data_IF_254455031343
#
_entry.id   IF_254455031343
#
_cell.length_a   1.000
_cell.length_b   1.000
_cell.length_c   1.000
_cell.angle_alpha   90.00
_cell.angle_beta   90.00
_cell.angle_gamma   90.00
#
_symmetry.space_group_name_H-M   'P 1'
#
loop_
_entity.id
_entity.type
_entity.pdbx_description
1 polymer ?
#
# COMPACT_ATOMS: atom_id res chain seq x y z
N UNK A 1 -39.49 -29.90 -55.31
CA UNK A 1 -38.56 -30.99 -55.95
C UNK A 1 -37.39 -31.46 -55.22
N UNK A 2 -38.60 -32.32 -54.33
CA UNK A 2 -38.30 -34.02 -54.44
C UNK A 2 -36.52 -34.58 -54.62
N UNK A 3 -36.54 -35.19 -53.03
CA UNK A 3 -35.83 -36.40 -53.31
C UNK A 3 -35.25 -36.85 -51.93
N UNK A 4 -35.44 -37.47 -51.06
CA UNK A 4 -35.41 -38.62 -50.90
C UNK A 4 -34.10 -39.28 -50.45
N UNK A 5 -34.18 -39.85 -49.53
CA UNK A 5 -33.76 -40.82 -48.49
C UNK A 5 -32.50 -42.08 -48.65
N UNK A 6 -31.80 -41.89 -48.03
CA UNK A 6 -31.60 -43.39 -47.87
C UNK A 6 -30.78 -43.70 -46.40
N UNK A 7 -31.27 -44.55 -45.44
CA UNK A 7 -31.27 -44.97 -43.98
C UNK A 7 -30.58 -46.40 -44.32
N UNK A 8 -29.65 -46.74 -43.67
CA UNK A 8 -28.82 -48.07 -43.68
C UNK A 8 -28.87 -48.56 -42.25
N UNK A 9 -29.12 -49.22 -41.62
CA UNK A 9 -28.99 -49.61 -39.99
C UNK A 9 -27.43 -50.55 -40.19
N UNK A 10 -26.48 -51.25 -39.23
CA UNK A 10 -25.75 -51.98 -38.92
C UNK A 10 -25.86 -52.62 -37.80
N UNK A 11 -26.51 -53.26 -36.91
CA UNK A 11 -26.12 -53.39 -35.76
C UNK A 11 -24.76 -54.66 -35.45
N UNK A 12 -23.51 -54.15 -35.18
CA UNK A 12 -23.50 -55.57 -34.36
C UNK A 12 -22.80 -55.43 -32.82
N UNK A 13 -22.88 -55.54 -32.26
CA UNK A 13 -22.74 -56.57 -30.30
C UNK A 13 -21.11 -56.56 -30.45
N UNK A 14 -20.45 -55.86 -30.01
CA UNK A 14 -19.48 -56.47 -28.80
C UNK A 14 -19.50 -55.90 -27.30
N UNK A 15 -20.40 -56.83 -26.54
CA UNK A 15 -20.36 -56.65 -24.88
C UNK A 15 -18.98 -56.52 -24.45
N UNK A 16 -18.89 -55.71 -23.35
CA UNK A 16 -17.92 -56.14 -21.95
C UNK A 16 -16.31 -55.15 -21.80
N UNK A 17 -16.55 -54.21 -21.20
CA UNK A 17 -15.14 -53.61 -21.09
C UNK A 17 -15.03 -52.48 -20.34
N UNK A 18 -16.46 -51.73 -19.93
CA UNK A 18 -16.01 -50.40 -19.72
C UNK A 18 -16.52 -50.24 -17.91
N UNK A 19 -16.57 -51.35 -17.00
CA UNK A 19 -16.89 -50.84 -15.76
C UNK A 19 -15.72 -50.93 -14.93
N UNK A 20 -14.39 -50.76 -15.80
CA UNK A 20 -13.32 -51.07 -14.64
C UNK A 20 -12.39 -50.18 -14.58
N UNK A 21 -12.28 -49.01 -15.33
CA UNK A 21 -11.97 -47.98 -14.89
C UNK A 21 -12.33 -46.54 -14.51
N UNK A 22 -13.51 -46.56 -13.90
CA UNK A 22 -14.58 -45.67 -13.55
C UNK A 22 -14.07 -45.64 -11.74
N UNK A 23 -13.68 -46.56 -11.23
CA UNK A 23 -13.46 -46.56 -9.71
C UNK A 23 -11.99 -46.01 -9.79
N UNK A 24 -11.20 -46.29 -10.40
CA UNK A 24 -9.08 -45.45 -10.46
C UNK A 24 -9.32 -43.72 -10.52
N UNK A 25 -10.28 -43.09 -10.96
CA UNK A 25 -10.31 -41.65 -10.75
C UNK A 25 -11.79 -40.83 -10.12
N UNK A 26 -11.80 -41.88 -9.43
CA UNK A 26 -12.53 -41.27 -8.12
C UNK A 26 -11.97 -40.77 -6.51
N UNK A 27 -10.62 -41.82 -6.86
CA UNK A 27 -9.55 -41.93 -5.85
C UNK A 27 -8.36 -41.07 -5.43
N UNK A 28 -7.99 -40.62 -7.07
CA UNK A 28 -7.00 -39.47 -7.16
C UNK A 28 -7.47 -38.50 -7.43
N UNK A 29 -8.62 -37.70 -7.35
CA UNK A 29 -8.75 -36.21 -6.59
C UNK A 29 -8.89 -36.20 -5.11
N UNK A 30 -8.41 -37.13 -3.83
CA UNK A 30 -8.66 -36.61 -2.23
C UNK A 30 -7.00 -36.47 -2.12
N UNK A 31 -6.57 -36.36 -2.47
CA UNK A 31 -5.10 -35.59 -2.46
C UNK A 31 -4.41 -34.85 -2.88
N UNK A 32 -5.36 -33.53 -3.23
CA UNK A 32 -4.82 -32.07 -3.56
C UNK A 32 -4.00 -32.14 -1.63
N UNK A 33 -3.08 -31.62 -1.83
CA UNK A 33 -2.74 -30.91 -0.52
C UNK A 33 -3.12 -29.64 -0.26
N UNK A 34 -3.49 -29.69 0.54
CA UNK A 34 -3.69 -28.45 1.32
C UNK A 34 -3.00 -27.45 1.34
N UNK A 35 -2.71 -26.97 0.32
CA UNK A 35 -1.39 -25.83 -0.11
C UNK A 35 -2.07 -24.94 1.25
N UNK A 36 -1.27 -24.51 2.23
CA UNK A 36 -1.35 -24.00 3.06
C UNK A 36 -0.97 -22.26 2.83
N UNK A 37 -2.17 -21.70 2.27
CA UNK A 37 -2.14 -20.46 1.91
C UNK A 37 -1.28 -19.73 2.82
N UNK A 38 -0.18 -19.50 2.71
CA UNK A 38 0.43 -18.81 3.52
C UNK A 38 0.26 -17.11 3.11
N UNK A 39 -0.98 -16.90 3.42
CA UNK A 39 -1.14 -15.49 3.67
C UNK A 39 0.07 -14.89 4.09
N UNK A 40 0.87 -14.17 3.27
CA UNK A 40 1.95 -12.94 3.38
C UNK A 40 1.08 -12.05 3.89
N UNK A 41 0.80 -11.96 5.39
CA UNK A 41 0.48 -10.85 6.11
C UNK A 41 1.56 -9.97 5.77
N UNK A 42 1.58 -8.56 5.14
CA UNK A 42 2.90 -7.33 4.55
C UNK A 42 2.35 -6.87 6.17
N UNK A 43 3.57 -6.06 5.96
CA UNK A 43 3.93 -5.27 7.35
C UNK A 43 2.46 -4.16 7.54
N UNK A 44 1.57 -4.01 8.57
CA UNK A 44 0.34 -3.11 8.71
C UNK A 44 1.00 -1.65 8.96
N UNK A 45 0.73 -0.49 8.63
CA UNK A 45 0.73 0.57 9.11
C UNK A 45 0.30 1.30 10.31
N UNK A 46 0.87 1.96 11.51
CA UNK A 46 1.15 1.67 12.49
C UNK A 46 0.35 3.10 12.76
N UNK A 47 0.53 4.26 12.24
CA UNK A 47 -0.08 5.53 12.26
C UNK A 47 1.06 6.61 13.15
N UNK A 48 1.55 7.68 12.76
CA UNK A 48 2.16 8.84 12.85
C UNK A 48 2.38 9.02 14.54
N UNK A 49 1.29 8.60 15.05
CA UNK A 49 1.21 8.61 17.06
C UNK A 49 1.80 7.49 16.94
N UNK A 50 1.90 6.41 16.95
CA UNK A 50 2.83 5.07 17.23
C UNK A 50 3.97 5.58 17.26
N UNK A 51 4.27 6.28 15.83
CA UNK A 51 5.77 6.25 15.80
C UNK A 51 6.35 7.52 16.70
N UNK A 52 5.58 8.77 17.22
CA UNK A 52 5.42 9.38 18.10
C UNK A 52 6.14 9.00 19.78
N UNK A 53 5.25 8.08 20.00
CA UNK A 53 5.47 7.93 21.17
C UNK A 53 7.11 7.60 21.93
N UNK A 54 7.93 7.48 20.50
CA UNK A 54 9.74 6.91 20.78
C UNK A 54 9.98 8.15 20.02
N UNK A 55 9.77 8.81 19.12
CA UNK A 55 10.63 9.74 18.00
C UNK A 55 9.96 11.49 18.25
N UNK A 56 9.81 11.38 20.14
CA UNK A 56 9.14 13.32 19.72
C UNK A 56 10.31 14.14 20.82
N UNK A 57 11.29 13.45 21.18
CA UNK A 57 12.27 14.21 21.71
C UNK A 57 13.60 14.58 21.32
N UNK A 58 14.29 15.41 21.67
CA UNK A 58 15.23 16.42 20.85
C UNK A 58 16.27 15.03 20.63
N UNK A 59 16.89 14.57 21.73
CA UNK A 59 17.45 13.43 21.64
C UNK A 59 17.30 11.93 20.41
N UNK A 60 15.83 11.92 19.84
CA UNK A 60 15.64 11.48 18.88
C UNK A 60 15.53 11.98 17.71
N UNK A 61 15.87 13.47 17.47
CA UNK A 61 15.90 14.54 16.34
C UNK A 61 14.91 15.08 16.20
N UNK A 62 13.53 15.17 17.13
CA UNK A 62 12.18 15.67 17.37
C UNK A 62 11.54 15.17 16.01
N UNK A 63 11.82 14.00 15.23
CA UNK A 63 10.99 13.77 14.28
C UNK A 63 9.30 14.19 14.37
N UNK A 64 8.77 13.67 15.32
CA UNK A 64 7.35 13.99 15.32
C UNK A 64 7.07 15.45 15.08
N UNK A 65 7.44 16.09 15.68
CA UNK A 65 7.40 17.78 15.76
C UNK A 65 8.15 18.39 14.35
N UNK A 66 8.67 18.07 14.07
CA UNK A 66 8.90 18.49 12.62
C UNK A 66 8.02 18.29 11.49
N UNK A 67 7.69 16.71 11.71
CA UNK A 67 6.35 16.37 10.57
C UNK A 67 5.61 16.92 11.14
N UNK A 68 4.43 16.98 12.31
CA UNK A 68 3.93 18.08 12.63
C UNK A 68 3.92 19.58 12.44
N UNK A 69 4.62 20.22 11.89
CA UNK A 69 4.82 21.18 11.73
C UNK A 69 4.89 21.08 9.97
N UNK A 70 5.10 20.35 9.14
CA UNK A 70 5.13 20.14 7.84
C UNK A 70 3.88 20.41 7.21
N UNK A 71 3.99 20.67 6.24
CA UNK A 71 2.66 20.42 5.17
C UNK A 71 2.43 18.96 4.84
N UNK A 72 3.13 17.94 5.09
CA UNK A 72 2.90 16.88 4.73
C UNK A 72 1.41 16.56 5.93
N UNK A 73 1.71 16.60 7.40
CA UNK A 73 0.85 16.34 8.01
C UNK A 73 -0.65 17.05 8.21
N UNK A 74 -0.80 17.76 6.78
CA UNK A 74 -1.84 18.82 6.52
C UNK A 74 -2.40 18.84 5.65
N UNK A 75 -1.89 17.66 4.87
CA UNK A 75 -2.17 17.43 3.56
C UNK A 75 -3.51 16.80 3.04
N UNK A 76 -4.04 15.86 4.22
CA UNK A 76 -5.23 16.11 3.90
C UNK A 76 -6.47 16.87 3.78
N UNK A 77 -5.84 17.45 5.29
CA UNK A 77 -7.02 19.05 5.31
C UNK A 77 -7.43 19.30 4.59
N UNK A 78 -6.03 20.05 3.39
CA UNK A 78 -6.10 20.57 2.33
C UNK A 78 -7.59 20.33 1.14
N UNK A 79 -7.60 19.05 1.33
CA UNK A 79 -8.09 18.44 0.27
C UNK A 79 -10.55 18.52 0.71
N UNK A 80 -10.47 19.26 1.52
CA UNK A 80 -11.68 19.47 2.57
C UNK A 80 -11.76 20.81 2.12
N UNK A 81 -11.18 21.44 1.43
CA UNK A 81 -11.36 22.28 1.23
C UNK A 81 -12.04 23.19 -0.02
N UNK A 82 -12.90 24.14 -0.18
CA UNK A 82 -13.62 24.71 -1.29
C UNK A 82 -12.75 24.48 -2.14
N UNK A 83 -11.47 25.15 -2.59
CA UNK A 83 -10.70 25.38 -3.87
C UNK A 83 -9.83 23.97 -4.09
N UNK A 84 -10.07 23.06 -3.40
CA UNK A 84 -9.48 21.43 -3.85
C UNK A 84 -11.09 20.94 -4.35
N UNK A 85 -12.35 21.26 -3.93
CA UNK A 85 -13.29 20.35 -4.50
C UNK A 85 -13.88 21.04 -5.45
N UNK A 86 -13.40 22.50 -6.45
CA UNK A 86 -13.92 23.36 -7.17
C UNK A 86 -12.18 22.64 -8.32
N UNK A 87 -11.22 22.79 -7.86
CA UNK A 87 -10.15 21.71 -8.59
C UNK A 87 -10.83 20.37 -8.75
N UNK A 88 -11.25 19.15 -8.13
CA UNK A 88 -11.53 18.39 -8.65
C UNK A 88 -12.83 17.88 -9.39
N UNK A 89 -14.13 18.94 -9.45
CA UNK A 89 -15.06 19.29 -10.00
C UNK A 89 -14.56 19.76 -11.65
N UNK A 90 -13.44 20.67 -12.12
CA UNK A 90 -12.85 21.22 -13.00
C UNK A 90 -11.75 19.83 -13.55
N UNK A 91 -11.27 18.94 -12.85
CA UNK A 91 -10.98 17.91 -13.60
C UNK A 91 -12.00 16.48 -13.91
N UNK A 92 -13.42 16.69 -13.74
CA UNK A 92 -14.58 16.12 -13.96
C UNK A 92 -14.46 14.62 -13.11
N UNK A 93 -14.27 14.95 -11.81
CA UNK A 93 -14.46 14.29 -10.50
C UNK A 93 -15.61 14.36 -10.28
N UNK A 94 -16.28 12.95 -9.63
CA UNK A 94 -17.88 13.50 -9.22
C UNK A 94 -18.03 13.29 -7.93
N UNK A 95 -16.62 12.94 -6.89
CA UNK A 95 -16.58 12.84 -5.92
C UNK A 95 -15.59 14.35 -5.34
N UNK A 96 -15.61 15.14 -3.82
CA UNK A 96 -15.49 15.89 -3.41
C UNK A 96 -13.61 15.24 -3.36
N UNK A 97 -12.46 16.13 -3.16
CA UNK A 97 -11.22 16.25 -3.36
C UNK A 97 -10.66 15.39 -2.29
N UNK A 98 -11.45 15.10 -1.06
CA UNK A 98 -11.07 14.40 0.25
C UNK A 98 -11.64 12.64 0.05
N UNK A 99 -12.30 12.37 -1.12
CA UNK A 99 -12.76 11.13 -1.20
C UNK A 99 -12.35 10.78 -2.54
N UNK A 100 -11.77 11.16 -3.37
CA UNK A 100 -10.97 10.76 -5.05
C UNK A 100 -9.64 10.90 -4.68
N UNK A 101 -9.85 9.16 -5.54
CA UNK A 101 -8.76 8.57 -5.10
C UNK A 101 -7.18 9.14 -5.56
N UNK A 102 -7.22 9.78 -6.80
CA UNK A 102 -6.39 10.59 -7.67
C UNK A 102 -5.32 11.70 -6.60
N UNK A 103 -6.54 12.86 -5.88
CA UNK A 103 -5.84 13.27 -5.09
C UNK A 103 -5.54 12.90 -3.47
N UNK A 104 -5.96 11.57 -3.28
CA UNK A 104 -5.56 10.30 -1.64
C UNK A 104 -4.01 10.56 -1.93
N UNK A 105 -4.05 9.69 -3.14
CA UNK A 105 -2.44 9.07 -3.58
C UNK A 105 -1.47 9.73 -3.04
N UNK A 106 -1.64 11.13 -3.52
CA UNK A 106 -0.69 12.00 -2.76
C UNK A 106 -0.72 12.54 -1.61
N UNK A 107 -2.12 13.06 -0.89
CA UNK A 107 -2.45 13.94 0.07
C UNK A 107 -2.31 12.67 1.34
N UNK A 108 -2.58 10.96 1.15
CA UNK A 108 -2.30 10.26 2.40
C UNK A 108 -1.71 9.69 2.09
N UNK A 109 -1.10 8.98 3.77
CA UNK A 109 -0.51 7.63 3.59
C UNK A 109 -1.60 6.61 3.99
N UNK A 110 -1.84 5.35 2.90
CA UNK A 110 -2.66 4.19 2.89
C UNK A 110 -3.85 4.38 2.15
N UNK A 111 -3.38 5.29 0.88
CA UNK A 111 -4.95 5.53 0.24
C UNK A 111 -5.89 4.60 -0.33
N UNK A 112 -4.93 3.16 -0.73
CA UNK A 112 -5.75 2.20 -1.53
C UNK A 112 -5.27 0.91 -0.39
N UNK A 113 -5.02 1.16 0.90
CA UNK A 113 -5.11 -0.12 1.46
C UNK A 113 -6.39 -0.73 1.97
N UNK A 114 -6.28 -2.21 2.00
CA UNK A 114 -7.05 -2.78 3.00
C UNK A 114 -7.35 -2.27 4.57
N UNK A 115 -8.77 -1.98 4.91
CA UNK A 115 -8.39 -1.56 6.16
C UNK A 115 -7.71 -2.73 7.32
N UNK A 116 -7.62 -3.70 7.63
CA UNK A 116 -7.30 -4.72 7.88
C UNK A 116 -5.65 -4.30 8.09
N UNK A 117 -4.78 -3.89 6.81
CA UNK A 117 -3.88 -3.43 6.88
C UNK A 117 -3.53 -2.19 7.75
N UNK A 118 -4.49 -1.41 8.19
CA UNK A 118 -4.22 -0.10 9.45
C UNK A 118 -4.46 -0.24 10.62
N UNK A 119 -3.62 0.30 11.11
CA UNK A 119 -3.31 -0.22 12.65
C UNK A 119 -4.59 0.51 13.29
N UNK A 120 -5.20 0.30 14.77
CA UNK A 120 -5.71 0.48 15.80
C UNK A 120 -5.94 2.60 16.19
N UNK A 121 -4.16 3.08 16.15
CA UNK A 121 -3.69 4.78 16.07
C UNK A 121 -3.28 5.29 14.66
N UNK A 122 -3.68 4.18 13.53
CA UNK A 122 -3.53 5.07 11.95
C UNK A 122 -5.16 5.73 11.67
N UNK A 123 -4.41 7.09 11.26
CA UNK A 123 -5.70 7.78 11.26
C UNK A 123 -5.33 8.04 9.99
N UNK A 124 -6.69 8.28 8.74
CA UNK A 124 -5.95 9.12 7.34
C UNK A 124 -5.85 10.42 7.40
N UNK A 125 -6.50 11.06 8.36
CA UNK A 125 -6.54 12.69 8.70
C UNK A 125 -4.95 13.34 8.75
N UNK A 126 -4.34 12.48 9.41
CA UNK A 126 -2.82 12.84 9.57
C UNK A 126 -2.20 12.29 8.29
N UNK A 127 -2.84 12.49 7.14
CA UNK A 127 -1.91 13.25 5.65
C UNK A 127 -0.94 12.32 5.47
N UNK A 128 0.30 12.45 5.21
CA UNK A 128 1.18 12.27 4.57
C UNK A 128 2.22 11.97 5.55
N UNK A 129 2.15 10.83 6.17
CA UNK A 129 2.44 9.80 7.31
C UNK A 129 3.93 9.46 7.57
N UNK A 130 4.76 9.10 8.40
CA UNK A 130 5.73 8.63 8.61
C UNK A 130 6.13 7.71 7.78
N UNK A 131 5.05 6.38 7.48
CA UNK A 131 4.99 5.25 6.80
C UNK A 131 4.89 5.13 5.43
N UNK A 132 4.60 6.73 4.61
CA UNK A 132 4.76 7.09 3.41
C UNK A 132 6.71 6.62 2.56
N UNK A 133 7.22 7.32 4.01
CA UNK A 133 8.51 7.68 3.74
C UNK A 133 9.78 6.33 4.31
N UNK A 134 8.96 5.61 5.32
CA UNK A 134 9.70 4.64 6.03
C UNK A 134 9.37 3.29 5.91
N UNK A 135 7.52 3.17 4.92
CA UNK A 135 7.28 2.09 5.13
C UNK A 135 6.30 1.59 6.34
N UNK A 136 5.72 0.52 5.89
CA UNK A 136 4.48 0.19 7.32
C UNK A 136 5.20 -0.47 8.42
N UNK A 137 5.49 -0.03 9.56
CA UNK A 137 5.78 -0.10 10.68
C UNK A 137 5.42 -1.12 11.61
N UNK A 138 5.01 -1.89 11.43
CA UNK A 138 4.23 -3.20 12.25
C UNK A 138 5.24 -3.46 13.12
N UNK A 139 6.23 -4.28 11.76
CA UNK A 139 7.51 -5.00 11.90
C UNK A 139 8.62 -4.73 12.54
N UNK A 140 8.76 -3.08 12.53
CA UNK A 140 10.36 -2.99 13.35
C UNK A 140 10.25 -1.58 14.04
N UNK A 141 8.71 -1.29 14.39
CA UNK A 141 8.43 -0.24 15.23
C UNK A 141 9.04 -0.63 16.82
N UNK A 142 9.37 -1.90 17.24
CA UNK A 142 9.68 -2.50 18.57
C UNK A 142 11.14 -2.08 18.80
N UNK A 143 11.32 -1.50 19.91
CA UNK A 143 12.60 -0.49 20.50
C UNK A 143 13.62 -1.53 20.41
N UNK A 144 13.60 -2.68 20.57
CA UNK A 144 14.74 -3.45 20.43
C UNK A 144 15.12 -3.70 18.50
N UNK A 145 14.63 -4.15 17.87
CA UNK A 145 14.55 -3.83 16.70
C UNK A 145 15.01 -2.05 15.89
N UNK A 146 14.69 -1.10 16.63
CA UNK A 146 14.65 0.21 16.25
C UNK A 146 16.65 0.46 16.78
N UNK A 147 17.02 0.39 17.82
CA UNK A 147 17.81 0.33 17.88
C UNK A 147 19.75 -0.95 16.83
N UNK A 148 18.86 -1.72 16.25
CA UNK A 148 19.58 -2.03 14.85
C UNK A 148 18.98 -1.77 13.92
N UNK A 149 19.83 -1.01 13.19
CA UNK A 149 19.28 -0.05 11.57
C UNK A 149 19.63 -1.15 10.80
N UNK A 150 19.91 -2.31 10.48
CA UNK A 150 20.21 -3.09 9.68
C UNK A 150 19.04 -4.37 9.86
N UNK A 151 18.78 -4.63 11.07
CA UNK A 151 17.46 -5.42 11.64
C UNK A 151 16.53 -4.80 11.17
N UNK A 152 15.99 -3.44 11.76
CA UNK A 152 14.97 -2.61 11.44
C UNK A 152 14.91 -2.60 9.69
N UNK A 153 15.44 -2.16 9.08
CA UNK A 153 15.37 -2.41 7.33
C UNK A 153 15.36 -3.86 7.14
N UNK A 154 15.73 -5.10 7.56
CA UNK A 154 15.64 -5.71 7.31
C UNK A 154 13.86 -6.75 7.45
N UNK A 155 13.63 -5.65 8.28
CA UNK A 155 11.96 -5.94 8.97
C UNK A 155 11.45 -4.62 8.23
N UNK A 156 11.78 -4.47 6.78
CA UNK A 156 10.62 -3.37 6.32
C UNK A 156 10.71 -1.87 6.56
N UNK A 157 11.99 -1.68 7.23
CA UNK A 157 12.31 -0.08 7.48
C UNK A 157 13.16 0.77 5.87
N UNK A 158 12.43 1.41 5.20
CA UNK A 158 12.70 2.27 4.62
C UNK A 158 13.83 3.55 4.97
N UNK A 159 14.91 3.88 4.28
CA UNK A 159 15.84 4.68 4.92
C UNK A 159 16.03 5.23 3.12
N UNK A 160 14.76 6.36 2.97
CA UNK A 160 14.99 7.03 1.71
C UNK A 160 16.74 7.70 1.44
N UNK A 161 17.31 7.13 0.42
CA UNK A 161 18.57 7.48 -0.45
C UNK A 161 18.64 8.44 -1.78
N UNK A 162 17.46 7.68 -2.10
CA UNK A 162 17.21 8.19 -4.03
C UNK A 162 16.51 9.22 -3.57
N UNK A 163 16.27 10.64 -2.99
CA UNK A 163 15.73 11.45 -2.32
C UNK A 163 14.49 12.70 -3.99
N UNK A 164 15.36 12.30 -5.23
CA UNK A 164 14.83 13.24 -6.33
C UNK A 164 13.45 12.06 -6.74
N UNK A 165 13.81 11.14 -6.71
CA UNK A 165 12.84 10.00 -7.29
C UNK A 165 12.12 9.60 -6.22
N UNK A 166 12.00 9.71 -5.04
CA UNK A 166 10.98 9.66 -4.19
C UNK A 166 10.00 10.79 -3.98
N UNK A 167 10.53 11.70 -3.79
CA UNK A 167 9.53 13.59 -3.94
C UNK A 167 8.84 13.28 -5.14
N UNK A 168 9.27 13.32 -6.13
CA UNK A 168 8.97 13.05 -7.67
C UNK A 168 7.33 12.46 -7.73
N UNK A 169 7.31 11.61 -7.09
CA UNK A 169 6.02 10.62 -6.92
C UNK A 169 5.02 10.80 -6.69
N UNK A 170 4.95 12.10 -6.06
CA UNK A 170 3.50 13.11 -5.49
C UNK A 170 3.95 14.29 -6.26
N UNK A 171 5.71 15.19 -5.98
CA UNK A 171 5.67 16.46 -6.41
C UNK A 171 6.23 16.46 -7.74
N UNK A 172 4.67 16.65 -8.59
CA UNK A 172 5.29 16.43 -10.18
C UNK A 172 4.20 16.82 -10.97
N UNK A 173 4.02 16.97 -12.37
CA UNK A 173 3.16 17.79 -12.65
C UNK A 173 1.78 17.29 -13.40
N UNK A 174 1.68 16.08 -12.61
CA UNK A 174 0.13 15.67 -12.44
C UNK A 174 -0.47 16.28 -11.45
N UNK A 175 -0.11 16.99 -10.24
CA UNK A 175 -0.85 17.66 -9.56
C UNK A 175 -1.31 18.45 -10.17
N UNK A 176 -2.55 19.40 -10.10
CA UNK A 176 -3.19 20.60 -10.83
C UNK A 176 -2.67 21.86 -10.29
N UNK A 177 -2.00 21.91 -8.95
CA UNK A 177 -1.60 23.00 -8.61
C UNK A 177 0.41 22.99 -8.62
N UNK A 178 0.79 21.69 -9.46
CA UNK A 178 2.06 21.86 -9.12
C UNK A 178 2.98 22.85 -9.32
N UNK A 179 4.00 23.44 -8.63
CA UNK A 179 5.02 24.19 -8.73
C UNK A 179 6.23 23.57 -8.73
N UNK A 180 7.64 23.66 -9.16
CA UNK A 180 8.19 22.93 -9.10
C UNK A 180 9.38 23.53 -8.23
N UNK A 181 9.80 22.65 -7.55
CA UNK A 181 10.62 23.32 -5.96
C UNK A 181 12.00 22.55 -6.46
N UNK A 182 13.12 23.21 -5.84
CA UNK A 182 14.53 22.95 -5.17
C UNK A 182 13.99 21.60 -4.22
N UNK A 183 14.48 20.44 -4.49
CA UNK A 183 14.38 18.67 -3.77
C UNK A 183 15.07 19.30 -2.64
N UNK A 184 16.48 19.51 -2.59
CA UNK A 184 17.36 20.04 -1.30
C UNK A 184 17.02 21.05 -0.60
N UNK A 185 16.09 22.19 -1.22
CA UNK A 185 15.79 22.90 -0.50
C UNK A 185 14.11 22.78 0.53
N UNK A 186 13.62 21.68 -0.28
CA UNK A 186 12.31 20.73 0.67
C UNK A 186 12.68 19.94 1.57
N UNK A 187 13.75 19.15 0.96
CA UNK A 187 14.12 18.59 2.24
C UNK A 187 14.91 19.08 3.56
N UNK A 188 15.51 20.12 3.30
CA UNK A 188 16.00 20.71 4.60
C UNK A 188 15.03 21.37 5.52
N UNK A 189 13.79 21.37 5.07
CA UNK A 189 12.75 21.79 5.54
C UNK A 189 11.90 20.59 6.68
N UNK A 190 12.51 19.24 5.59
CA UNK A 190 11.58 17.94 6.49
C UNK A 190 12.16 16.89 6.75
N UNK A 191 13.40 17.35 6.84
CA UNK A 191 14.69 16.36 7.21
C UNK A 191 14.98 16.39 8.52
N UNK A 192 15.00 14.62 9.50
CA UNK A 192 15.02 14.82 11.36
C UNK A 192 16.76 13.81 11.37
N UNK A 193 17.44 14.60 11.57
CA UNK A 193 18.59 13.18 11.89
C UNK A 193 18.65 13.49 13.41
N UNK A 194 19.05 12.23 13.64
CA UNK A 194 19.29 11.75 15.39
C UNK A 194 20.44 12.11 15.42
N UNK A 195 21.24 13.27 15.88
CA UNK A 195 22.47 13.76 16.83
C UNK A 195 22.52 12.74 17.55
N UNK A 196 23.14 11.52 17.08
CA UNK A 196 24.45 10.32 17.42
C UNK A 196 25.41 11.51 18.32
N UNK A 197 25.25 11.61 19.54
CA UNK A 197 26.46 12.11 19.95
C UNK A 197 27.88 11.55 19.88
N UNK A 198 28.57 10.93 19.32
CA UNK A 198 30.15 11.05 18.65
C UNK A 198 30.44 10.30 20.47
N UNK A 199 30.68 9.23 20.45
CA UNK A 199 31.20 8.41 21.81
C UNK A 199 32.47 8.12 21.31
#
# INVERSE_FOLDING_TARGET
>A
MSLLLTYNPVLSFLSGGVMRLSFYYLFTILLVPFGSIISQSGNNYVGAETCGMCHKSEKQGRQLSIWQNSAHSKAFEILKTDSANQIAKEKGFKEPAANTWECLRCHVTGYNLDATMLGKKFKIEDGVQCETCHGAGSAYKELKIMKDKNLAIGKGLIVPDKLEEFCVSCHNNESPTFVKMDINEAWNKIKHNITREKK
#
